data_IF_645291939863
#
_entry.id   IF_645291939863
#
_cell.length_a   1.000
_cell.length_b   1.000
_cell.length_c   1.000
_cell.angle_alpha   90.00
_cell.angle_beta   90.00
_cell.angle_gamma   90.00
#
_symmetry.space_group_name_H-M   'P 1'
#
loop_
_entity.id
_entity.type
_entity.pdbx_description
1 polymer ?
#
# COMPACT_ATOMS: atom_id res chain seq x y z
N UNK A 1 4.10 2.45 3.93
CA UNK A 1 3.39 3.39 3.28
C UNK A 1 2.18 3.92 4.04
N UNK A 2 1.74 4.52 3.32
CA UNK A 2 0.40 5.51 4.44
C UNK A 2 -0.92 5.39 4.10
N UNK A 3 -1.82 6.38 4.20
CA UNK A 3 -2.93 6.31 4.44
C UNK A 3 -3.66 7.65 4.98
N UNK A 4 -4.68 8.08 3.94
CA UNK A 4 -5.10 9.39 4.99
C UNK A 4 -7.00 9.79 4.55
N UNK A 5 -7.11 10.06 5.53
CA UNK A 5 -8.92 10.49 5.70
C UNK A 5 -8.85 11.55 5.98
N UNK A 6 -9.68 12.60 5.25
CA UNK A 6 -9.95 14.44 5.36
C UNK A 6 -11.78 14.21 5.58
N UNK A 7 -12.05 15.17 6.43
CA UNK A 7 -13.83 15.26 6.93
C UNK A 7 -13.57 17.08 6.50
N UNK A 8 -14.84 17.62 6.16
CA UNK A 8 -15.69 19.00 5.89
C UNK A 8 -16.82 18.28 6.39
N UNK A 9 -16.96 19.39 7.28
CA UNK A 9 -19.01 18.95 8.24
C UNK A 9 -19.30 20.06 8.05
N UNK A 10 -20.67 20.57 8.24
CA UNK A 10 -21.08 21.40 8.95
C UNK A 10 -21.06 22.04 10.44
N UNK A 11 -21.45 20.80 10.68
CA UNK A 11 -20.43 20.37 12.69
C UNK A 11 -19.42 19.62 12.90
N UNK A 12 -19.64 18.92 13.96
CA UNK A 12 -17.99 18.32 14.48
C UNK A 12 -17.92 17.21 13.31
N UNK A 13 -16.37 17.00 12.81
CA UNK A 13 -16.27 16.29 12.27
C UNK A 13 -14.98 15.14 12.61
N UNK A 14 -14.69 14.92 13.95
CA UNK A 14 -14.29 14.66 14.73
C UNK A 14 -14.40 13.10 14.64
N UNK A 15 -15.38 12.48 14.77
CA UNK A 15 -15.86 11.39 14.63
C UNK A 15 -15.32 10.44 13.25
N UNK A 16 -15.93 11.32 12.78
CA UNK A 16 -15.92 10.93 11.30
C UNK A 16 -14.62 10.95 10.96
N UNK A 17 -13.57 11.69 11.14
CA UNK A 17 -11.76 11.90 10.59
C UNK A 17 -10.94 10.64 11.50
N UNK A 18 -11.95 10.13 12.99
CA UNK A 18 -10.86 9.71 13.91
C UNK A 18 -11.38 7.93 13.66
N UNK A 19 -12.86 7.74 13.01
CA UNK A 19 -12.82 6.05 12.03
C UNK A 19 -12.37 6.21 10.63
N UNK A 20 -12.42 7.31 9.97
CA UNK A 20 -11.82 7.57 8.59
C UNK A 20 -10.50 7.33 8.46
N UNK A 21 -9.55 7.80 9.78
CA UNK A 21 -8.00 7.35 9.53
C UNK A 21 -7.99 6.03 9.96
N UNK A 22 -8.74 5.12 10.93
CA UNK A 22 -8.13 3.94 11.71
C UNK A 22 -8.93 3.18 10.56
N UNK A 23 -9.81 3.24 9.85
CA UNK A 23 -10.21 2.05 8.05
C UNK A 23 -8.67 2.38 7.83
N UNK A 24 -7.69 2.90 7.76
CA UNK A 24 -6.73 2.91 6.60
C UNK A 24 -5.07 2.34 7.88
N UNK A 25 -5.51 1.49 9.05
CA UNK A 25 -4.61 0.89 9.75
C UNK A 25 -4.13 0.11 9.18
N UNK A 26 -4.38 -0.67 8.20
CA UNK A 26 -3.83 -1.62 7.67
C UNK A 26 -2.44 -1.34 6.34
N UNK A 27 -2.44 0.26 6.10
CA UNK A 27 -1.70 0.55 5.43
C UNK A 27 -0.40 1.02 6.11
N UNK A 28 -0.18 1.16 7.18
CA UNK A 28 0.49 1.46 7.99
C UNK A 28 0.83 0.93 9.74
N UNK A 29 1.96 0.68 10.09
CA UNK A 29 1.92 0.29 11.63
C UNK A 29 3.07 0.72 12.48
N UNK A 30 3.06 2.08 12.59
CA UNK A 30 4.32 2.53 13.05
C UNK A 30 3.81 4.86 13.74
N UNK A 31 3.11 5.20 13.27
CA UNK A 31 2.56 6.40 13.03
C UNK A 31 1.29 6.41 12.68
N UNK A 32 0.26 7.36 13.25
CA UNK A 32 -0.71 7.92 12.81
C UNK A 32 -0.97 9.48 13.95
N UNK A 33 -1.67 10.30 12.75
CA UNK A 33 -1.48 11.38 13.39
C UNK A 33 -3.28 11.73 13.08
N UNK A 34 -4.00 12.67 13.49
CA UNK A 34 -5.11 13.59 13.31
C UNK A 34 -4.60 15.18 13.68
N UNK A 35 -5.28 15.94 12.39
CA UNK A 35 -5.13 17.37 12.77
C UNK A 35 -6.83 17.97 12.19
N UNK A 36 -7.33 18.50 13.40
CA UNK A 36 -9.02 19.81 13.60
C UNK A 36 -8.77 20.86 13.46
N UNK A 37 -9.65 21.82 12.73
CA UNK A 37 -9.52 23.01 12.77
C UNK A 37 -10.95 23.30 13.19
N UNK A 38 -11.00 24.31 14.52
CA UNK A 38 -12.43 24.43 15.36
C UNK A 38 -11.84 26.01 15.58
N UNK A 39 -13.18 26.23 16.30
CA UNK A 39 -13.29 27.94 16.61
C UNK A 39 -11.79 28.16 17.57
N UNK A 40 -11.28 27.18 18.43
CA UNK A 40 -9.91 27.75 18.95
C UNK A 40 -8.92 27.79 17.83
N UNK A 41 -8.75 27.20 16.72
CA UNK A 41 -7.60 27.12 15.92
C UNK A 41 -7.00 25.56 15.39
N UNK A 42 -6.03 25.21 14.83
CA UNK A 42 -5.81 23.77 14.95
C UNK A 42 -5.41 22.73 16.24
N UNK A 43 -5.92 21.81 16.03
CA UNK A 43 -5.12 21.08 17.70
C UNK A 43 -5.06 19.73 16.70
N UNK A 44 -3.95 18.73 17.50
CA UNK A 44 -3.26 18.00 16.82
C UNK A 44 -2.75 16.53 18.02
N UNK A 45 -2.91 15.88 17.50
CA UNK A 45 -2.69 14.66 18.15
C UNK A 45 -2.18 13.66 17.33
N UNK A 46 -0.43 12.98 17.63
CA UNK A 46 0.07 12.16 17.13
C UNK A 46 0.91 11.02 17.75
N UNK A 47 0.23 9.76 17.55
CA UNK A 47 0.80 8.37 18.15
C UNK A 47 1.57 7.76 17.69
N UNK A 48 2.64 6.87 18.43
CA UNK A 48 3.20 5.79 17.90
C UNK A 48 2.27 5.06 18.05
N UNK A 49 1.82 3.78 16.78
CA UNK A 49 0.96 2.73 17.05
C UNK A 49 1.43 1.22 16.73
N UNK A 50 2.70 1.48 16.96
CA UNK A 50 3.15 -0.15 16.64
C UNK A 50 3.23 -0.96 17.90
N UNK A 51 2.97 -0.91 19.07
CA UNK A 51 2.28 -1.72 20.66
C UNK A 51 1.05 -1.74 20.68
N UNK A 52 0.02 -0.72 20.50
CA UNK A 52 -1.42 -0.49 20.18
C UNK A 52 -1.93 -0.35 19.16
N UNK A 53 -3.25 -0.53 18.99
CA UNK A 53 -4.43 -0.03 18.02
C UNK A 53 -4.46 1.27 17.88
N UNK A 54 -4.62 2.07 16.45
CA UNK A 54 -4.83 3.20 16.59
C UNK A 54 -5.92 3.53 17.63
N UNK A 55 -7.47 3.40 17.83
CA UNK A 55 -8.51 3.33 18.47
C UNK A 55 -7.95 3.57 20.01
N UNK A 56 -7.57 2.78 20.48
CA UNK A 56 -6.63 2.56 22.12
C UNK A 56 -5.66 4.25 22.30
N UNK A 57 -5.23 4.32 21.16
CA UNK A 57 -3.85 5.71 21.09
C UNK A 57 -4.93 6.79 21.18
N UNK A 58 -5.87 7.05 19.90
CA UNK A 58 -6.38 8.10 19.77
C UNK A 58 -7.87 8.52 20.82
N UNK A 59 -8.18 7.40 21.66
CA UNK A 59 -9.61 6.95 22.22
C UNK A 59 -9.81 9.05 23.66
N UNK A 60 -8.36 9.17 23.87
CA UNK A 60 -8.60 10.64 24.69
C UNK A 60 -8.63 12.00 23.63
N UNK A 61 -7.83 11.79 22.73
CA UNK A 61 -7.54 13.00 22.29
C UNK A 61 -9.30 12.94 21.31
N UNK A 62 -9.79 12.03 20.56
CA UNK A 62 -11.45 11.98 20.05
C UNK A 62 -12.15 12.85 21.15
N UNK A 63 -12.43 12.68 22.70
CA UNK A 63 -12.99 13.02 23.47
C UNK A 63 -12.47 14.71 23.58
N UNK A 64 -11.97 15.05 23.26
CA UNK A 64 -11.01 15.98 23.61
C UNK A 64 -11.10 17.52 22.62
N UNK A 65 -10.56 16.55 21.27
CA UNK A 65 -10.46 17.48 20.23
C UNK A 65 -12.32 17.76 19.56
N UNK A 66 -12.23 19.26 18.68
CA UNK A 66 -13.36 19.52 18.31
C UNK A 66 -12.67 20.29 17.21
N UNK A 67 -13.97 20.30 15.80
CA UNK A 67 -13.64 21.13 14.72
C UNK A 67 -14.91 20.76 13.12
N UNK A 68 -14.80 21.62 12.95
CA UNK A 68 -15.51 20.64 11.77
C UNK A 68 -14.70 20.89 10.00
N UNK A 69 -13.34 21.13 10.15
CA UNK A 69 -12.80 20.35 9.07
C UNK A 69 -11.34 19.53 10.25
N UNK A 70 -11.09 18.71 9.57
CA UNK A 70 -9.91 17.54 9.61
C UNK A 70 -9.04 16.93 8.64
N UNK A 71 -8.26 16.26 8.80
CA UNK A 71 -7.17 16.21 8.13
C UNK A 71 -6.40 15.04 9.20
N UNK A 72 -6.48 13.42 8.76
CA UNK A 72 -5.68 12.34 9.18
C UNK A 72 -4.87 11.69 8.48
N UNK A 73 -3.83 10.42 9.17
CA UNK A 73 -3.27 9.38 8.34
C UNK A 73 -2.33 8.69 9.21
N UNK A 74 -2.13 7.73 8.51
CA UNK A 74 -1.44 6.27 9.22
C UNK A 74 -0.20 6.02 8.56
N UNK A 75 1.15 6.22 9.39
CA UNK A 75 2.34 6.01 8.45
C UNK A 75 3.29 5.39 8.58
N UNK A 76 4.39 4.82 8.22
CA UNK A 76 5.26 3.42 8.28
C UNK A 76 6.39 4.21 8.98
N UNK A 77 6.63 5.97 8.21
CA UNK A 77 8.26 6.65 8.88
C UNK A 77 7.92 8.14 8.98
N UNK A 78 6.93 8.73 8.95
CA UNK A 78 7.13 10.45 9.49
C UNK A 78 6.03 10.01 10.44
N UNK A 79 6.31 10.97 11.55
CA UNK A 79 5.27 12.05 12.52
C UNK A 79 4.70 12.77 11.64
N UNK A 80 2.98 12.93 11.41
CA UNK A 80 2.40 13.75 10.66
C UNK A 80 0.93 13.62 11.10
N UNK A 81 0.05 14.30 10.72
CA UNK A 81 0.21 16.13 10.57
C UNK A 81 1.12 16.95 10.72
N UNK A 82 1.87 17.62 9.81
CA UNK A 82 2.28 18.24 10.43
C UNK A 82 1.78 20.27 10.01
N UNK A 83 1.99 20.96 11.41
CA UNK A 83 1.11 22.06 11.38
C UNK A 83 2.04 23.43 10.96
N UNK A 84 1.95 23.95 9.92
CA UNK A 84 3.04 25.09 9.20
C UNK A 84 2.51 26.18 9.41
N UNK A 85 3.38 27.10 10.16
CA UNK A 85 3.09 28.58 9.94
C UNK A 85 4.20 29.31 8.50
N UNK A 86 3.50 29.99 8.02
CA UNK A 86 4.40 30.76 6.81
C UNK A 86 3.29 31.80 6.45
N UNK A 87 4.20 32.36 5.03
CA UNK A 87 3.36 33.61 4.26
C UNK A 87 1.94 33.05 3.63
N UNK A 88 1.72 31.84 3.71
CA UNK A 88 0.45 31.18 3.71
C UNK A 88 -0.47 31.38 4.42
N UNK A 89 -0.38 31.31 5.79
CA UNK A 89 -0.73 31.73 7.05
C UNK A 89 -0.46 30.01 7.44
N UNK A 90 -1.60 29.76 8.34
CA UNK A 90 -1.89 28.42 9.40
C UNK A 90 -2.04 27.36 8.63
N UNK A 91 -1.45 26.05 7.93
CA UNK A 91 -2.17 25.00 7.68
C UNK A 91 -1.52 23.67 8.40
N UNK A 92 -2.37 22.75 8.18
CA UNK A 92 -2.02 21.04 8.68
C UNK A 92 -1.86 20.73 7.01
N UNK A 93 -0.58 19.73 6.93
CA UNK A 93 -0.23 19.21 5.98
C UNK A 93 -0.18 17.31 6.29
N UNK A 94 -0.82 16.71 5.38
CA UNK A 94 -0.21 15.33 5.14
C UNK A 94 0.08 14.85 3.73
N UNK A 95 1.07 13.76 3.63
CA UNK A 95 1.62 13.24 2.75
C UNK A 95 2.00 11.76 2.48
N UNK A 96 1.41 11.87 1.57
CA UNK A 96 1.30 9.70 0.70
C UNK A 96 2.06 9.55 -0.14
N UNK A 97 3.65 9.25 0.40
CA UNK A 97 4.39 8.70 -1.30
C UNK A 97 6.13 8.66 -0.94
N UNK A 98 6.74 9.16 -1.98
CA UNK A 98 8.27 8.89 -1.44
C UNK A 98 8.88 9.76 -2.70
N UNK A 99 9.87 10.72 -1.95
CA UNK A 99 11.02 11.11 -2.38
C UNK A 99 12.24 10.57 -2.63
N UNK A 100 12.76 10.51 -3.93
CA UNK A 100 14.20 9.41 -3.77
C UNK A 100 15.62 10.73 -3.86
N UNK A 101 14.90 11.46 -3.80
CA UNK A 101 16.14 12.61 -4.04
C UNK A 101 15.97 13.93 -2.54
N UNK A 102 15.84 13.21 -1.77
CA UNK A 102 15.51 14.19 -0.55
C UNK A 102 17.02 15.14 -0.10
N UNK A 103 18.08 14.45 0.12
CA UNK A 103 19.34 14.53 0.41
C UNK A 103 20.20 15.91 -0.78
N UNK A 104 19.53 15.74 -1.80
CA UNK A 104 19.72 16.44 -3.22
C UNK A 104 19.13 17.87 -2.41
N UNK A 105 17.49 18.15 -2.38
CA UNK A 105 16.84 18.73 -2.18
C UNK A 105 16.87 20.17 -0.79
N UNK A 106 17.08 18.77 0.27
CA UNK A 106 17.54 19.32 1.59
C UNK A 106 18.89 20.32 1.16
N UNK A 107 19.92 20.03 0.39
CA UNK A 107 21.09 20.40 -0.15
C UNK A 107 20.98 22.15 -0.66
N UNK A 108 20.31 21.44 -0.97
CA UNK A 108 19.87 22.63 -2.41
C UNK A 108 19.45 24.13 -1.50
N UNK A 109 17.98 23.76 -0.48
CA UNK A 109 17.37 24.60 0.17
C UNK A 109 18.24 25.31 1.42
N UNK A 110 18.84 24.45 2.25
CA UNK A 110 19.85 25.38 2.90
C UNK A 110 20.80 26.12 2.10
N UNK A 111 21.10 25.55 1.38
CA UNK A 111 22.52 26.65 0.32
C UNK A 111 21.49 27.94 0.06
N UNK A 112 20.42 27.79 -0.69
CA UNK A 112 19.95 29.27 -0.30
C UNK A 112 19.48 30.14 0.31
N UNK A 113 20.05 29.23 2.62
CA UNK A 113 20.09 30.03 2.99
C UNK A 113 18.66 30.16 4.11
N UNK A 114 18.36 30.71 5.37
CA UNK A 114 18.13 30.98 6.15
C UNK A 114 16.11 29.84 6.41
N UNK A 115 16.23 28.45 6.11
CA UNK A 115 15.79 27.50 6.28
C UNK A 115 16.66 26.23 7.12
N UNK A 116 15.87 25.87 8.00
CA UNK A 116 16.49 24.50 8.74
C UNK A 116 15.62 23.52 8.97
N UNK A 117 15.33 22.42 9.06
CA UNK A 117 14.34 21.47 8.75
C UNK A 117 14.98 20.92 10.72
N UNK A 118 13.64 20.83 11.29
CA UNK A 118 13.29 20.65 12.82
C UNK A 118 13.05 19.34 13.04
N UNK A 119 11.83 18.55 11.96
CA UNK A 119 11.36 17.28 12.32
C UNK A 119 12.41 16.42 11.44
N UNK A 120 13.32 15.45 12.18
CA UNK A 120 14.50 14.91 12.16
C UNK A 120 13.78 13.04 12.55
N UNK A 121 14.05 12.37 12.21
CA UNK A 121 13.44 10.78 12.73
C UNK A 121 15.28 10.35 12.21
N UNK A 122 15.90 9.46 13.02
CA UNK A 122 17.09 9.08 13.11
C UNK A 122 18.10 9.28 12.22
N UNK A 123 18.30 10.58 11.94
CA UNK A 123 19.37 11.61 11.29
C UNK A 123 18.48 11.57 10.16
N UNK A 124 17.34 11.81 9.89
CA UNK A 124 16.88 11.59 8.44
C UNK A 124 15.59 12.48 8.40
N UNK A 125 15.83 13.60 7.71
CA UNK A 125 14.99 15.05 7.32
C UNK A 125 13.18 13.91 7.44
N UNK A 126 12.07 14.59 7.92
CA UNK A 126 10.73 14.36 7.61
C UNK A 126 10.39 14.89 5.66
N UNK A 127 9.89 13.99 5.14
CA UNK A 127 9.59 14.36 3.95
C UNK A 127 8.30 15.04 3.97
N UNK A 128 7.73 15.21 4.96
CA UNK A 128 6.52 15.75 4.98
C UNK A 128 6.90 17.35 5.37
N UNK A 129 8.16 17.65 6.17
CA UNK A 129 8.40 19.18 6.41
C UNK A 129 9.42 19.32 5.21
N UNK A 130 9.84 18.82 4.04
CA UNK A 130 10.82 19.16 3.13
C UNK A 130 9.55 19.49 2.18
N UNK A 131 8.32 18.89 1.85
CA UNK A 131 6.91 19.03 1.07
C UNK A 131 6.64 20.53 1.59
N UNK A 132 6.62 20.79 2.82
CA UNK A 132 6.10 22.07 3.40
C UNK A 132 7.08 23.25 3.22
N UNK A 133 8.50 22.63 3.10
CA UNK A 133 9.49 23.64 2.57
C UNK A 133 9.31 23.83 1.05
N UNK A 134 9.16 23.48 0.44
CA UNK A 134 9.15 23.47 -1.80
C UNK A 134 7.87 24.27 -1.16
N UNK A 135 6.60 23.88 -1.07
CA UNK A 135 6.01 24.30 -1.12
C UNK A 135 5.97 26.52 -0.86
N UNK A 136 6.30 26.76 0.49
CA UNK A 136 6.47 27.71 0.73
C UNK A 136 7.88 28.52 0.04
N UNK A 137 8.57 28.15 -1.01
CA UNK A 137 8.72 28.76 -2.17
C UNK A 137 8.22 29.26 -2.89
N UNK A 138 7.05 29.15 -3.47
CA UNK A 138 5.86 30.15 -4.12
C UNK A 138 4.91 30.48 -3.52
N UNK A 139 4.63 31.54 -4.48
CA UNK A 139 3.48 32.90 -4.07
C UNK A 139 1.79 32.26 -3.33
N UNK A 140 1.51 30.71 -3.64
CA UNK A 140 0.63 30.59 -3.57
C UNK A 140 0.64 28.65 -3.13
N UNK A 141 -0.54 28.36 -2.79
CA UNK A 141 -0.36 27.27 -2.47
C UNK A 141 -0.18 26.20 -3.47
N UNK A 142 -1.10 26.24 -4.29
CA UNK A 142 -1.11 25.74 -5.90
C UNK A 142 0.07 25.55 -6.65
N UNK A 143 0.71 26.60 -6.79
CA UNK A 143 1.80 26.67 -7.31
C UNK A 143 2.91 26.11 -6.23
N UNK A 144 2.45 25.94 -5.20
CA UNK A 144 3.79 25.33 -4.09
C UNK A 144 3.57 24.00 -4.54
N UNK A 145 2.11 22.97 -4.98
CA UNK A 145 1.96 22.21 -4.50
C UNK A 145 2.28 21.32 -6.16
N UNK A 146 2.36 22.43 -7.11
CA UNK A 146 3.00 22.20 -8.47
C UNK A 146 4.72 21.92 -8.46
N UNK A 147 5.21 22.93 -7.46
CA UNK A 147 6.54 22.84 -7.66
C UNK A 147 6.89 21.44 -7.11
N UNK A 148 6.29 21.15 -6.16
CA UNK A 148 6.57 19.95 -5.00
C UNK A 148 6.63 18.69 -6.42
N UNK A 149 5.64 18.87 -7.28
CA UNK A 149 5.83 17.73 -8.24
C UNK A 149 7.24 17.69 -9.23
N UNK A 150 7.42 18.91 -9.55
CA UNK A 150 8.30 19.39 -10.60
C UNK A 150 9.65 18.74 -9.82
N UNK A 151 10.08 19.15 -8.59
CA UNK A 151 11.21 18.75 -8.02
C UNK A 151 11.76 17.27 -7.66
N UNK A 152 10.85 17.07 -6.99
CA UNK A 152 10.51 15.53 -6.36
C UNK A 152 11.29 14.51 -7.53
N UNK A 153 11.46 13.77 -7.22
CA UNK A 153 11.89 12.35 -8.09
C UNK A 153 11.79 11.16 -7.02
N UNK A 154 9.81 10.84 -7.74
CA UNK A 154 9.09 10.24 -6.89
C UNK A 154 7.44 10.30 -7.45
N UNK A 155 6.83 10.18 -6.00
CA UNK A 155 5.11 10.80 -6.16
C UNK A 155 4.90 10.99 -5.07
N UNK A 156 4.00 12.22 -4.41
CA UNK A 156 3.39 12.61 -3.97
C UNK A 156 1.74 13.22 -3.70
N UNK A 157 1.00 12.61 -3.14
CA UNK A 157 -0.61 12.76 -2.78
C UNK A 157 -0.03 13.62 -1.41
N UNK A 158 -0.87 14.90 -1.75
CA UNK A 158 -0.62 15.83 -0.14
C UNK A 158 -2.05 15.92 -0.17
N UNK A 159 -2.52 15.94 1.48
CA UNK A 159 -4.21 16.96 1.63
C UNK A 159 -3.18 18.18 2.61
N UNK A 160 -3.98 19.05 2.48
CA UNK A 160 -3.58 21.03 3.46
C UNK A 160 -4.69 21.25 3.58
N UNK A 161 -5.01 21.43 5.21
CA UNK A 161 -6.28 21.84 5.99
C UNK A 161 -5.84 23.42 6.25
N UNK A 162 -6.90 23.98 5.78
CA UNK A 162 -6.39 25.38 6.16
C UNK A 162 -7.81 26.10 6.75
N UNK A 163 -7.84 27.57 6.46
CA UNK A 163 -8.88 27.81 7.18
C UNK A 163 -10.03 27.78 6.11
N UNK A 164 -9.92 27.72 4.74
CA UNK A 164 -10.83 28.31 3.61
C UNK A 164 -10.91 27.24 3.37
N UNK A 165 -10.78 25.75 3.62
CA UNK A 165 -10.49 24.23 2.81
C UNK A 165 -9.89 23.23 3.12
N UNK A 166 -10.12 22.27 2.71
CA UNK A 166 -9.40 21.31 2.28
C UNK A 166 -8.74 20.65 1.32
N UNK A 167 -7.53 21.40 0.93
CA UNK A 167 -6.90 21.16 -0.72
C UNK A 167 -6.58 19.56 -0.75
N UNK A 168 -6.68 18.88 -1.67
CA UNK A 168 -7.18 17.93 -2.15
C UNK A 168 -5.96 17.70 -3.31
N UNK A 169 -4.90 17.17 -3.07
CA UNK A 169 -3.70 16.89 -4.28
C UNK A 169 -3.52 15.77 -4.65
N UNK A 170 -3.81 14.97 -5.59
CA UNK A 170 -3.79 13.52 -6.48
C UNK A 170 -1.91 13.70 -6.83
N UNK A 171 -1.35 12.99 -6.46
CA UNK A 171 0.28 13.08 -7.66
C UNK A 171 0.09 13.25 -8.97
N UNK A 172 1.12 13.56 -9.78
CA UNK A 172 1.08 13.80 -10.63
C UNK A 172 0.73 12.71 -11.91
N UNK A 173 0.88 11.48 -11.50
CA UNK A 173 0.36 10.28 -11.99
C UNK A 173 -0.85 9.70 -11.99
N UNK A 174 -1.20 10.08 -10.77
CA UNK A 174 -2.26 9.49 -9.77
C UNK A 174 -2.10 8.07 -9.55
N UNK A 175 -0.31 7.60 -8.75
CA UNK A 175 -0.32 6.46 -8.37
C UNK A 175 -0.65 6.01 -7.47
N UNK A 176 -1.51 7.04 -6.37
CA UNK A 176 -2.07 6.67 -5.19
C UNK A 176 -3.18 7.44 -5.49
N UNK A 177 -4.79 6.97 -4.90
CA UNK A 177 -5.97 7.15 -5.18
C UNK A 177 -6.17 8.21 -4.41
N UNK A 178 -6.92 9.31 -4.67
CA UNK A 178 -7.89 10.28 -4.02
C UNK A 178 -9.30 10.26 -4.29
N UNK A 179 -10.33 9.25 -3.29
CA UNK A 179 -11.23 9.75 -3.57
C UNK A 179 -12.24 10.31 -2.67
N UNK A 180 -12.97 11.40 -3.50
CA UNK A 180 -13.85 12.46 -2.33
C UNK A 180 -15.34 11.56 -2.60
N UNK A 181 -15.85 11.69 -1.33
CA UNK A 181 -17.51 10.92 -0.59
C UNK A 181 -18.26 12.33 -0.24
N UNK A 182 -19.40 12.07 -0.37
CA UNK A 182 -19.94 13.35 -0.04
C UNK A 182 -21.83 12.39 1.18
N UNK A 183 -21.78 13.22 1.88
CA UNK A 183 -23.43 13.35 2.57
C UNK A 183 -24.13 14.79 3.01
N UNK A 184 -25.50 14.41 3.67
CA UNK A 184 -25.81 15.79 3.42
C UNK A 184 -25.06 16.93 4.56
N UNK A 185 -24.30 16.69 5.44
CA UNK A 185 -23.39 17.29 6.40
C UNK A 185 -22.26 18.16 5.41
N UNK A 186 -22.13 17.27 4.42
CA UNK A 186 -20.56 18.09 4.12
C UNK A 186 -19.81 16.72 2.53
N UNK A 187 -18.39 16.84 3.05
CA UNK A 187 -17.94 16.12 2.20
C UNK A 187 -16.25 15.47 3.19
N UNK A 188 -15.78 14.66 2.74
CA UNK A 188 -14.68 13.96 3.22
C UNK A 188 -13.76 13.61 1.62
N UNK A 189 -13.02 13.42 1.98
CA UNK A 189 -11.33 13.05 0.97
C UNK A 189 -10.45 11.83 1.84
N UNK A 190 -10.29 10.59 0.93
CA UNK A 190 -10.07 9.31 1.32
C UNK A 190 -8.93 8.75 0.31
N UNK A 191 -7.91 7.97 1.32
CA UNK A 191 -7.13 6.68 0.07
C UNK A 191 -8.26 5.75 -0.33
N UNK A 192 -8.97 5.24 0.88
CA UNK A 192 -9.47 4.03 0.62
C UNK A 192 -11.31 4.22 0.67
N UNK A 193 -11.72 3.65 -0.40
CA UNK A 193 -13.24 3.91 -0.75
C UNK A 193 -14.34 3.27 0.41
N UNK A 194 -13.95 2.30 0.87
CA UNK A 194 -14.20 1.23 1.75
C UNK A 194 -14.64 2.55 3.06
N UNK A 195 -13.69 3.25 3.62
CA UNK A 195 -13.34 4.33 4.56
C UNK A 195 -14.92 4.84 4.54
N UNK A 196 -14.63 5.74 3.74
CA UNK A 196 -16.21 6.95 3.98
C UNK A 196 -17.68 6.14 3.27
N UNK A 197 -17.24 5.06 2.70
CA UNK A 197 -18.91 4.50 2.32
C UNK A 197 -19.38 3.50 3.80
N UNK A 198 -17.87 3.28 4.64
CA UNK A 198 -18.95 2.91 5.87
C UNK A 198 -19.28 3.90 6.95
N UNK A 199 -18.63 4.91 6.89
CA UNK A 199 -19.27 5.97 7.43
C UNK A 199 -20.43 6.75 7.06
N UNK A 200 -21.38 6.42 6.25
CA UNK A 200 -22.38 6.83 5.40
C UNK A 200 -22.58 7.76 4.58
N UNK A 201 -20.98 8.65 3.96
CA UNK A 201 -20.88 9.08 2.67
C UNK A 201 -21.26 8.47 1.53
N UNK A 202 -21.82 8.82 0.40
CA UNK A 202 -21.67 8.47 -1.13
C UNK A 202 -20.63 8.91 -1.76
N UNK A 203 -20.10 7.63 -2.50
CA UNK A 203 -19.31 8.36 -3.84
C UNK A 203 -19.71 9.89 -4.73
N UNK A 204 -18.68 10.22 -4.33
CA UNK A 204 -18.70 11.96 -5.31
C UNK A 204 -17.95 11.59 -6.57
N UNK A 205 -16.39 11.62 -6.32
CA UNK A 205 -15.23 11.52 -7.74
C UNK A 205 -14.53 10.89 -7.10
N UNK A 206 -13.70 10.23 -8.05
CA UNK A 206 -11.77 10.04 -7.86
C UNK A 206 -10.82 11.44 -8.23
N UNK A 207 -10.19 11.53 -7.99
CA UNK A 207 -9.19 12.61 -8.73
C UNK A 207 -8.51 12.29 -9.23
N UNK A 208 -8.37 12.58 -10.81
CA UNK A 208 -7.43 12.53 -11.87
C UNK A 208 -5.74 12.79 -11.41
N UNK A 209 -5.42 12.44 -12.50
CA UNK A 209 -3.54 12.65 -11.94
C UNK A 209 -3.16 14.37 -12.10
N UNK A 210 -2.66 14.61 -11.30
CA UNK A 210 -1.93 15.83 -10.94
C UNK A 210 -3.17 17.35 -10.72
N UNK A 211 -4.89 16.48 -10.13
CA UNK A 211 -5.74 16.88 -10.08
C UNK A 211 -5.65 17.79 -8.99
N UNK A 212 -5.76 18.97 -8.56
CA UNK A 212 -6.22 19.45 -7.22
C UNK A 212 -7.14 20.48 -7.05
N UNK A 213 -7.95 19.56 -5.99
CA UNK A 213 -9.67 19.80 -5.53
C UNK A 213 -9.25 20.62 -4.47
N UNK A 214 -10.32 21.84 -3.24
CA UNK A 214 -10.61 21.89 -2.75
C UNK A 214 -11.67 21.33 -2.15
N UNK A 215 -12.15 20.87 -0.89
CA UNK A 215 -13.65 20.66 -0.17
C UNK A 215 -13.60 21.35 0.68
N UNK A 216 -14.83 22.03 0.99
CA UNK A 216 -15.75 22.52 2.30
C UNK A 216 -17.07 21.91 2.88
N UNK A 217 -17.29 22.02 4.27
CA UNK A 217 -18.91 21.36 4.55
C UNK A 217 -19.82 21.80 2.60
N UNK A 218 -19.75 23.12 2.08
CA UNK A 218 -20.83 23.12 1.01
C UNK A 218 -20.12 22.69 -0.70
N UNK A 219 -19.46 22.24 -0.88
CA UNK A 219 -18.85 22.47 -2.36
C UNK A 219 -17.40 21.55 -2.02
N UNK A 220 -17.51 21.02 -3.38
CA UNK A 220 -16.01 20.91 -4.25
C UNK A 220 -15.93 21.55 -5.07
N UNK A 221 -14.23 22.14 -5.28
CA UNK A 221 -14.17 23.03 -6.39
C UNK A 221 -12.98 22.10 -6.41
N UNK A 222 -12.83 22.64 -8.02
CA UNK A 222 -11.82 22.44 -8.78
C UNK A 222 -10.64 23.73 -9.44
N UNK A 223 -9.32 23.60 -9.07
CA UNK A 223 -8.57 24.21 -8.85
C UNK A 223 -7.44 24.21 -10.06
N UNK A 224 -7.24 22.45 -10.09
CA UNK A 224 -6.37 22.47 -11.17
C UNK A 224 -6.98 21.21 -12.00
N UNK A 225 -7.34 21.24 -13.26
CA UNK A 225 -7.92 19.82 -13.79
C UNK A 225 -7.15 18.72 -14.03
N UNK A 226 -7.23 17.74 -13.96
CA UNK A 226 -6.49 16.18 -14.00
C UNK A 226 -5.69 16.74 -15.28
N UNK A 227 -4.61 15.50 -15.39
CA UNK A 227 -3.56 15.59 -16.69
C UNK A 227 -4.48 14.47 -17.24
N UNK A 228 -4.15 14.02 -18.38
CA UNK A 228 -4.38 12.85 -19.24
C UNK A 228 -3.48 11.42 -18.75
N UNK A 229 -2.51 11.77 -18.86
CA UNK A 229 -1.14 10.55 -18.41
C UNK A 229 -2.11 9.71 -16.93
N UNK A 230 -1.94 8.84 -16.52
CA UNK A 230 -2.25 7.85 -15.58
C UNK A 230 -0.85 6.79 -15.38
N UNK A 231 -0.63 6.57 -14.42
CA UNK A 231 -0.07 5.56 -13.59
C UNK A 231 -0.40 4.77 -12.76
N UNK A 232 -1.55 4.66 -12.11
CA UNK A 232 -2.23 4.15 -10.81
C UNK A 232 -1.69 2.82 -10.68
N UNK A 233 -0.65 2.30 -9.50
CA UNK A 233 -0.11 1.81 -8.99
C UNK A 233 -1.01 0.00 -8.76
N UNK A 234 -0.93 -0.64 -9.79
CA UNK A 234 -1.47 -2.03 -9.79
C UNK A 234 -1.23 -2.97 -8.82
N UNK A 235 -0.70 -2.61 -7.98
CA UNK A 235 0.03 -3.64 -6.23
C UNK A 235 -1.36 -3.01 -5.15
N UNK A 236 -1.57 -1.94 -5.56
CA UNK A 236 -3.28 -2.05 -4.71
C UNK A 236 -4.25 -3.15 -4.81
N UNK A 237 -4.60 -3.02 -5.98
CA UNK A 237 -5.28 -4.79 -6.20
C UNK A 237 -4.81 -5.52 -6.20
N UNK A 238 -3.57 -5.81 -6.64
CA UNK A 238 -2.99 -7.42 -5.66
C UNK A 238 -2.92 -7.40 -4.64
N UNK A 239 -2.42 -6.47 -3.47
CA UNK A 239 -2.33 -6.79 -1.48
C UNK A 239 -2.69 -5.64 -1.55
N UNK A 240 -2.58 -4.08 -1.53
CA UNK A 240 -2.45 -2.79 -0.87
C UNK A 240 -4.18 -2.81 -0.57
N UNK A 241 -4.60 -3.26 -1.43
CA UNK A 241 -6.31 -2.08 -0.93
C UNK A 241 -6.86 -3.18 -0.59
N UNK A 242 -7.91 -2.53 0.38
CA UNK A 242 -9.03 -3.47 1.59
C UNK A 242 -9.71 -3.98 0.32
N UNK A 243 -10.19 -5.38 0.48
CA UNK A 243 -11.19 -6.10 0.12
C UNK A 243 -11.91 -5.27 -0.63
N UNK A 244 -12.55 -4.50 0.04
CA UNK A 244 -14.14 -4.04 -0.26
C UNK A 244 -14.00 -2.55 -0.64
N UNK A 245 -12.33 -2.54 -1.19
CA UNK A 245 -12.48 -0.86 -1.65
C UNK A 245 -12.22 -1.03 -3.34
N UNK A 246 -12.47 -0.01 -3.94
CA UNK A 246 -12.75 0.46 -5.33
C UNK A 246 -11.77 1.73 -5.64
N UNK A 247 -10.66 1.42 -6.71
CA UNK A 247 -10.13 2.27 -7.35
C UNK A 247 -10.34 2.39 -9.05
N UNK A 248 -10.45 3.68 -9.31
CA UNK A 248 -10.93 4.24 -10.76
C UNK A 248 -12.25 2.74 -11.12
N UNK A 249 -12.86 2.16 -10.15
CA UNK A 249 -14.61 2.23 -10.60
C UNK A 249 -14.27 0.36 -10.72
N UNK A 250 -12.96 -0.15 -10.35
CA UNK A 250 -12.62 -1.49 -9.95
C UNK A 250 -13.02 -2.10 -8.89
N UNK A 251 -13.46 -2.97 -8.13
CA UNK A 251 -13.34 -3.68 -7.08
C UNK A 251 -12.24 -4.49 -6.96
N UNK A 252 -11.40 -4.30 -5.65
CA UNK A 252 -10.51 -5.13 -4.99
C UNK A 252 -10.41 -6.26 -5.29
N UNK A 253 -11.24 -6.77 -4.26
CA UNK A 253 -11.94 -7.86 -4.22
C UNK A 253 -12.34 -8.84 -5.64
N UNK A 254 -13.24 -8.00 -6.50
CA UNK A 254 -13.71 -8.65 -7.61
C UNK A 254 -12.71 -9.13 -8.46
N UNK A 255 -11.33 -7.86 -8.88
CA UNK A 255 -10.28 -8.34 -8.84
C UNK A 255 -9.30 -9.39 -8.67
N UNK A 256 -9.42 -9.69 -7.54
CA UNK A 256 -8.89 -10.96 -6.63
C UNK A 256 -9.15 -12.09 -7.65
N UNK A 257 -10.68 -12.24 -7.36
CA UNK A 257 -11.29 -12.97 -7.82
C UNK A 257 -11.14 -13.49 -9.47
N UNK A 258 -10.89 -12.28 -10.23
CA UNK A 258 -10.88 -12.45 -11.73
C UNK A 258 -9.35 -13.08 -11.89
N UNK A 259 -8.79 -12.61 -11.12
CA UNK A 259 -7.38 -12.59 -11.50
C UNK A 259 -7.03 -14.42 -11.45
N UNK A 260 -7.42 -14.89 -9.96
CA UNK A 260 -7.21 -16.59 -9.84
C UNK A 260 -7.61 -17.04 -10.72
N UNK A 261 -8.86 -16.73 -11.78
CA UNK A 261 -9.98 -17.20 -12.32
C UNK A 261 -8.46 -17.46 -13.75
N UNK A 262 -8.35 -16.23 -14.04
CA UNK A 262 -7.41 -15.95 -14.90
C UNK A 262 -6.23 -16.96 -15.00
N UNK A 263 -5.12 -17.16 -13.49
CA UNK A 263 -4.22 -18.07 -13.42
C UNK A 263 -4.73 -19.74 -13.52
N UNK A 264 -6.01 -19.78 -13.16
CA UNK A 264 -6.63 -21.36 -13.13
C UNK A 264 -6.46 -21.73 -14.40
N UNK A 265 -6.90 -20.60 -15.37
CA UNK A 265 -7.24 -21.20 -16.43
C UNK A 265 -5.82 -21.20 -17.43
N UNK A 266 -4.65 -20.61 -17.14
CA UNK A 266 -3.34 -20.87 -17.54
C UNK A 266 -2.76 -21.80 -17.24
N UNK A 267 -3.03 -22.49 -15.87
CA UNK A 267 -1.85 -22.96 -15.56
C UNK A 267 -2.16 -24.75 -16.09
N UNK A 268 -1.42 -25.02 -16.49
CA UNK A 268 -0.83 -26.08 -16.88
C UNK A 268 -0.90 -27.88 -16.32
N UNK A 269 -0.82 -27.22 -14.90
CA UNK A 269 -0.62 -28.44 -14.03
C UNK A 269 -1.65 -29.21 -14.30
N UNK A 270 -1.46 -30.61 -14.34
CA UNK A 270 -2.73 -31.37 -13.83
C UNK A 270 -3.59 -31.36 -12.54
N UNK A 271 -4.98 -31.20 -12.96
CA UNK A 271 -5.88 -30.30 -11.67
C UNK A 271 -5.97 -31.56 -10.94
N UNK A 272 -6.35 -32.84 -11.58
CA UNK A 272 -6.14 -34.44 -10.76
C UNK A 272 -5.58 -34.80 -9.54
N UNK A 273 -3.90 -34.01 -10.29
CA UNK A 273 -3.31 -33.94 -8.91
C UNK A 273 -2.70 -33.07 -8.07
N UNK A 274 -4.10 -31.95 -8.11
CA UNK A 274 -4.42 -31.01 -6.57
C UNK A 274 -5.60 -31.98 -5.88
N UNK A 275 -5.28 -31.86 -4.73
CA UNK A 275 -6.91 -32.13 -3.74
C UNK A 275 -7.59 -30.70 -3.16
N UNK A 276 -6.97 -30.17 -2.80
CA UNK A 276 -7.51 -28.75 -2.78
C UNK A 276 -6.71 -27.15 -3.05
N UNK A 277 -7.57 -26.13 -3.32
CA UNK A 277 -6.90 -24.98 -3.34
C UNK A 277 -6.88 -24.31 -1.97
N UNK A 278 -5.99 -23.28 -1.41
CA UNK A 278 -5.78 -22.44 -0.50
C UNK A 278 -5.35 -21.43 -0.23
N UNK A 279 -5.67 -20.37 0.08
CA UNK A 279 -4.96 -19.18 0.08
C UNK A 279 -3.80 -18.95 1.71
N UNK A 280 -3.11 -18.25 1.34
CA UNK A 280 -2.49 -17.41 2.70
C UNK A 280 -3.02 -16.58 3.05
N UNK A 281 -3.90 -16.45 4.33
CA UNK A 281 -4.73 -15.65 5.53
C UNK A 281 -3.80 -14.07 5.23
N UNK A 282 -4.89 -12.88 5.17
CA UNK A 282 -6.14 -12.89 4.34
C UNK A 282 -5.67 -12.31 2.51
N UNK A 283 -4.32 -12.21 2.29
CA UNK A 283 -3.66 -11.92 1.19
C UNK A 283 -4.15 -12.81 -0.09
N UNK A 284 -3.58 -13.83 0.16
CA UNK A 284 -4.09 -15.05 -1.38
C UNK A 284 -5.64 -15.55 -1.01
N UNK A 285 -6.68 -15.08 -0.22
CA UNK A 285 -7.90 -15.83 -0.06
C UNK A 285 -8.54 -15.43 -1.16
N UNK A 286 -8.70 -14.09 -1.50
CA UNK A 286 -9.56 -14.17 -2.99
C UNK A 286 -9.07 -14.83 -4.16
N UNK A 287 -7.76 -14.71 -4.02
CA UNK A 287 -7.55 -15.28 -5.74
C UNK A 287 -7.45 -16.61 -5.68
N UNK A 288 -7.79 -17.05 -4.44
CA UNK A 288 -7.33 -18.78 -4.68
C UNK A 288 -9.42 -19.30 -4.69
N UNK A 289 -10.00 -18.36 -3.50
CA UNK A 289 -11.12 -18.52 -4.14
C UNK A 289 -11.85 -17.96 -5.56
N UNK A 290 -11.02 -17.56 -6.88
CA UNK A 290 -11.40 -17.32 -7.79
C UNK A 290 -10.49 -18.11 -8.61
N UNK A 291 -9.47 -18.63 -8.19
CA UNK A 291 -9.10 -19.97 -8.97
C UNK A 291 -9.74 -21.29 -8.34
N UNK A 292 -10.31 -21.47 -7.78
CA UNK A 292 -10.91 -23.02 -6.97
C UNK A 292 -12.59 -22.79 -7.84
N UNK A 293 -12.57 -21.72 -8.36
CA UNK A 293 -14.47 -21.73 -8.83
C UNK A 293 -14.00 -22.32 -10.59
N UNK A 294 -12.74 -21.51 -11.05
CA UNK A 294 -12.70 -21.71 -12.37
C UNK A 294 -11.73 -23.48 -12.52
N UNK A 295 -10.89 -23.80 -11.81
CA UNK A 295 -10.41 -25.09 -11.57
C UNK A 295 -11.20 -26.45 -11.34
N UNK A 296 -12.41 -25.80 -10.75
CA UNK A 296 -13.29 -27.12 -9.93
C UNK A 296 -12.68 -27.39 -8.87
N UNK A 297 -11.38 -27.39 -8.81
CA UNK A 297 -10.60 -28.10 -7.47
C UNK A 297 -11.35 -27.21 -6.01
N UNK A 298 -11.57 -27.75 -5.14
CA UNK A 298 -12.03 -27.67 -3.94
C UNK A 298 -11.46 -26.49 -2.88
N UNK A 299 -11.84 -24.94 -2.68
CA UNK A 299 -11.17 -23.89 -1.75
C UNK A 299 -11.77 -24.64 -0.53
N UNK A 300 -10.29 -24.58 0.35
CA UNK A 300 -9.85 -25.09 1.93
C UNK A 300 -9.44 -24.35 2.53
N UNK A 301 -9.75 -24.28 3.85
CA UNK A 301 -8.78 -23.55 4.58
C UNK A 301 -8.30 -24.47 5.78
N UNK A 302 -6.62 -24.87 5.04
CA UNK A 302 -5.74 -25.66 5.87
C UNK A 302 -4.95 -25.14 7.07
N UNK A 303 -5.44 -23.67 7.46
CA UNK A 303 -4.77 -22.92 8.48
C UNK A 303 -5.57 -21.62 8.49
N UNK A 304 -5.84 -21.07 9.71
CA UNK A 304 -7.15 -19.94 10.10
C UNK A 304 -5.90 -18.97 10.43
N UNK A 305 -5.89 -17.92 10.43
CA UNK A 305 -5.05 -16.38 11.20
C UNK A 305 -5.74 -16.24 12.63
N UNK A 306 -4.98 -16.67 13.38
CA UNK A 306 -5.36 -16.16 14.51
C UNK A 306 -5.53 -14.96 14.70
N UNK A 307 -7.28 -14.65 15.08
CA UNK A 307 -7.19 -12.78 15.16
C UNK A 307 -6.84 -12.15 16.17
N UNK A 308 -7.15 -12.93 17.36
CA UNK A 308 -6.68 -12.04 18.89
C UNK A 308 -5.43 -11.68 19.05
N UNK A 309 -4.49 -11.29 17.56
CA UNK A 309 -3.15 -11.57 18.05
C UNK A 309 -2.91 -10.17 18.10
N UNK A 310 -1.42 -9.87 18.78
CA UNK A 310 -0.26 -9.21 18.95
C UNK A 310 -0.40 -8.03 18.07
N UNK A 311 -0.26 -6.94 18.39
CA UNK A 311 -0.25 -5.90 17.60
C UNK A 311 1.46 -6.37 16.00
N UNK A 312 1.88 -6.05 15.09
CA UNK A 312 2.66 -6.57 14.22
C UNK A 312 3.88 -6.28 14.34
N UNK A 313 3.98 -5.25 15.46
CA UNK A 313 5.06 -4.73 16.20
C UNK A 313 5.66 -6.00 16.78
N UNK A 314 5.43 -7.14 17.52
CA UNK A 314 5.81 -7.61 18.53
C UNK A 314 6.26 -8.88 18.19
N UNK A 315 7.88 -8.04 17.85
CA UNK A 315 8.51 -9.04 17.04
C UNK A 315 9.66 -9.09 18.35
N UNK A 316 10.13 -10.25 19.24
CA UNK A 316 10.93 -10.31 20.56
C UNK A 316 12.21 -10.36 19.48
N UNK A 317 13.10 -9.83 20.11
CA UNK A 317 14.63 -10.08 19.67
C UNK A 317 15.46 -10.82 19.85
N UNK A 318 14.42 -11.98 20.27
CA UNK A 318 15.09 -13.58 20.19
C UNK A 318 14.43 -14.66 19.40
N UNK A 319 15.43 -15.64 18.86
CA UNK A 319 14.80 -15.96 17.47
C UNK A 319 13.96 -16.83 18.05
N UNK A 320 13.95 -18.08 19.02
CA UNK A 320 12.83 -18.79 19.53
C UNK A 320 11.74 -18.31 20.26
N UNK A 321 11.51 -16.87 20.40
CA UNK A 321 10.62 -16.64 20.80
C UNK A 321 10.06 -15.86 19.34
N UNK A 322 10.72 -15.55 18.44
CA UNK A 322 10.30 -15.39 16.72
C UNK A 322 9.41 -16.41 16.24
N UNK A 323 10.04 -17.48 16.06
CA UNK A 323 9.55 -18.94 16.13
C UNK A 323 7.91 -19.27 16.21
N UNK A 324 8.40 -18.92 18.02
CA UNK A 324 6.99 -19.35 18.58
C UNK A 324 5.35 -18.11 18.16
N UNK A 325 5.60 -17.06 18.02
CA UNK A 325 5.34 -15.99 17.63
C UNK A 325 4.22 -16.25 16.44
N UNK A 326 5.23 -16.78 15.19
CA UNK A 326 5.15 -17.27 13.84
C UNK A 326 3.88 -18.13 13.96
N UNK A 327 4.22 -19.64 14.86
CA UNK A 327 3.45 -20.46 14.89
C UNK A 327 2.43 -20.17 15.47
N UNK A 328 2.20 -19.38 16.22
CA UNK A 328 0.79 -18.33 16.71
C UNK A 328 -0.21 -17.84 15.60
N UNK A 329 0.99 -17.15 14.70
CA UNK A 329 -0.45 -16.70 13.70
C UNK A 329 -1.21 -17.53 12.85
N UNK A 330 -0.99 -18.70 12.49
CA UNK A 330 -1.58 -19.25 12.06
C UNK A 330 -1.73 -20.62 12.28
N UNK A 331 -3.41 -21.29 12.46
CA UNK A 331 -3.43 -22.30 13.19
C UNK A 331 -4.00 -23.38 12.44
N UNK A 332 -2.86 -24.77 11.81
CA UNK A 332 -3.41 -25.67 11.37
C UNK A 332 -4.76 -26.58 11.53
N UNK A 333 -5.41 -26.81 10.36
CA UNK A 333 -6.41 -27.93 10.94
C UNK A 333 -5.92 -29.13 9.72
N UNK A 334 -5.61 -30.14 10.64
CA UNK A 334 -4.54 -30.80 9.91
C UNK A 334 -5.78 -32.06 9.43
N UNK A 335 -6.70 -32.34 9.38
CA UNK A 335 -7.38 -32.79 8.70
C UNK A 335 -7.62 -32.61 7.27
N UNK A 336 -7.29 -30.80 6.87
CA UNK A 336 -7.47 -30.45 5.84
C UNK A 336 -5.87 -30.37 5.17
N UNK A 337 -4.65 -30.76 6.15
CA UNK A 337 -3.46 -30.55 5.42
C UNK A 337 -3.33 -32.18 5.28
N UNK A 338 -3.23 -33.18 6.27
CA UNK A 338 -3.17 -34.36 6.14
C UNK A 338 -2.99 -35.48 5.02
N UNK A 339 -2.11 -35.74 4.15
CA UNK A 339 -1.83 -36.53 3.21
C UNK A 339 -2.70 -35.61 1.72
N UNK A 340 -2.92 -34.31 2.09
CA UNK A 340 -3.57 -33.39 0.82
C UNK A 340 -2.38 -32.74 0.25
N UNK A 341 -2.41 -32.93 -1.71
CA UNK A 341 -1.18 -32.11 -2.27
C UNK A 341 -2.26 -30.59 -2.38
N UNK A 342 -1.33 -29.83 -1.56
CA UNK A 342 -2.06 -28.27 -1.80
C UNK A 342 -1.73 -27.46 -2.83
N UNK A 343 -2.49 -26.75 -3.47
CA UNK A 343 -2.40 -25.36 -4.40
C UNK A 343 -2.39 -24.41 -3.54
N UNK A 344 -1.12 -23.64 -2.58
CA UNK A 344 -1.42 -22.73 -1.74
C UNK A 344 -1.39 -21.54 -3.24
N UNK A 345 -1.89 -20.69 -2.84
CA UNK A 345 -2.09 -19.12 -3.72
C UNK A 345 -1.74 -17.98 -2.72
N UNK A 346 -0.97 -17.08 -2.55
CA UNK A 346 -0.59 -15.89 -2.28
C UNK A 346 -0.27 -14.89 -2.94
N UNK A 347 -0.34 -13.43 -2.88
CA UNK A 347 -0.21 -12.52 -3.87
C UNK A 347 0.83 -12.46 -4.17
N UNK A 348 1.98 -12.78 -3.66
CA UNK A 348 3.75 -12.18 -3.67
C UNK A 348 4.52 -12.83 -3.47
N UNK A 349 5.63 -12.73 -4.02
CA UNK A 349 6.98 -13.09 -3.31
C UNK A 349 7.77 -12.13 -3.38
N UNK A 350 7.83 -11.39 -2.36
CA UNK A 350 8.72 -10.62 -2.24
C UNK A 350 10.52 -11.31 -1.44
N UNK A 351 10.77 -11.74 -0.09
CA UNK A 351 11.92 -11.95 0.61
C UNK A 351 11.42 -13.72 0.28
N UNK A 352 10.61 -14.34 0.46
CA UNK A 352 10.68 -15.46 0.34
C UNK A 352 10.21 -16.34 1.95
N UNK A 353 10.96 -15.50 3.18
CA UNK A 353 10.88 -15.94 4.41
C UNK A 353 9.72 -16.59 4.73
N UNK A 354 8.46 -16.00 4.88
CA UNK A 354 7.18 -16.00 5.43
C UNK A 354 6.60 -17.25 4.48
N UNK A 355 7.03 -17.68 3.31
CA UNK A 355 6.00 -18.33 2.51
C UNK A 355 6.96 -19.64 2.71
N UNK A 356 8.40 -19.73 2.65
CA UNK A 356 9.10 -20.61 3.21
C UNK A 356 8.54 -21.58 4.60
N UNK A 357 8.27 -20.59 5.53
CA UNK A 357 8.40 -21.38 7.18
C UNK A 357 6.56 -21.83 6.62
N UNK A 358 5.94 -20.96 5.87
CA UNK A 358 4.27 -21.76 5.68
C UNK A 358 4.16 -23.17 5.20
N UNK A 359 5.40 -23.03 4.31
CA UNK A 359 5.28 -24.28 3.59
C UNK A 359 6.04 -25.69 4.35
N UNK A 360 6.99 -24.71 4.85
CA UNK A 360 7.46 -26.12 6.03
C UNK A 360 6.76 -26.80 7.01
N UNK A 361 5.65 -25.55 7.83
CA UNK A 361 4.83 -26.00 8.55
C UNK A 361 3.32 -26.69 7.85
N UNK A 362 3.17 -26.45 6.54
CA UNK A 362 2.51 -27.42 5.87
C UNK A 362 2.87 -28.74 5.75
N UNK A 363 4.30 -29.12 5.52
CA UNK A 363 4.91 -30.10 5.35
C UNK A 363 5.12 -31.50 6.68
N UNK A 364 5.38 -30.48 8.03
CA UNK A 364 5.26 -30.44 9.36
C UNK A 364 3.98 -31.36 9.58
N UNK A 365 2.75 -30.36 8.81
CA UNK A 365 1.40 -31.30 9.41
C UNK A 365 0.94 -32.13 8.66
N UNK A 366 1.85 -32.80 7.60
CA UNK A 366 1.32 -34.20 6.82
C UNK A 366 1.28 -33.48 5.06
N UNK A 367 1.12 -32.43 5.13
CA UNK A 367 0.99 -32.12 3.54
C UNK A 367 1.64 -33.15 2.58
N UNK A 368 1.12 -33.59 1.74
CA UNK A 368 2.25 -34.49 0.48
C UNK A 368 2.72 -34.02 -0.38
N UNK A 369 2.04 -32.81 -0.67
CA UNK A 369 2.72 -31.87 -2.04
C UNK A 369 2.15 -30.32 -1.64
N UNK A 370 2.97 -29.62 -1.87
CA UNK A 370 2.67 -27.95 -1.63
C UNK A 370 3.20 -27.10 -3.03
N UNK A 371 2.13 -26.77 -3.74
CA UNK A 371 2.31 -26.15 -5.10
C UNK A 371 2.05 -24.71 -4.84
N UNK A 372 2.47 -23.66 -5.37
CA UNK A 372 2.76 -22.59 -4.78
C UNK A 372 2.00 -21.46 -6.14
N UNK A 373 1.19 -21.18 -6.23
CA UNK A 373 1.15 -19.82 -7.60
C UNK A 373 0.54 -18.31 -6.93
N UNK A 374 1.71 -17.15 -6.94
CA UNK A 374 1.74 -16.04 -6.76
C UNK A 374 0.74 -15.78 -7.73
N UNK A 375 0.26 -14.25 -7.27
CA UNK A 375 -0.81 -13.78 -8.27
C UNK A 375 -0.47 -12.64 -9.07
N UNK A 376 0.58 -11.72 -8.81
CA UNK A 376 1.33 -11.50 -9.49
C UNK A 376 2.90 -12.27 -10.27
N UNK A 377 2.98 -11.29 -11.23
CA UNK A 377 4.53 -11.66 -11.64
C UNK A 377 5.81 -11.67 -10.73
N UNK A 378 6.94 -11.85 -10.99
CA UNK A 378 7.96 -12.03 -9.91
C UNK A 378 8.08 -10.30 -9.80
N UNK A 379 8.32 -10.08 -8.29
CA UNK A 379 8.89 -8.34 -8.59
C UNK A 379 10.47 -8.37 -8.41
N UNK A 380 10.59 -7.50 -9.31
CA UNK A 380 12.29 -7.67 -9.87
C UNK A 380 12.90 -6.26 -9.44
N UNK A 381 12.01 -5.16 -9.31
CA UNK A 381 12.50 -3.82 -8.79
C UNK A 381 12.06 -3.48 -7.43
N UNK A 382 12.70 -2.64 -6.84
CA UNK A 382 11.80 -2.32 -5.63
C UNK A 382 10.89 -0.79 -5.92
N UNK A 383 10.13 -0.76 -5.07
CA UNK A 383 9.10 0.76 -5.71
C UNK A 383 10.00 1.91 -5.31
N UNK A 384 9.43 2.64 -6.30
CA UNK A 384 10.44 4.25 -6.23
C UNK A 384 9.48 5.09 -6.03
N UNK A 385 8.16 5.00 -6.17
CA UNK A 385 7.03 5.99 -6.38
C UNK A 385 6.12 5.78 -4.98
N UNK A 386 6.04 4.74 -4.11
CA UNK A 386 4.76 4.42 -3.33
C UNK A 386 5.77 3.59 -2.00
N UNK A 387 6.46 4.22 -0.92
CA UNK A 387 6.60 3.57 0.23
C UNK A 387 6.33 2.48 0.92
N UNK A 388 5.45 1.43 -0.27
CA UNK A 388 5.19 0.11 0.34
C UNK A 388 6.18 -1.17 0.85
N UNK A 389 7.26 -1.01 0.42
CA UNK A 389 8.44 -2.10 0.87
C UNK A 389 9.08 -1.24 1.92
N UNK A 390 9.42 -1.78 2.83
CA UNK A 390 10.46 -1.52 4.47
C UNK A 390 12.34 -1.84 3.48
N UNK A 391 11.64 -2.51 2.11
CA UNK A 391 13.28 -3.46 1.75
C UNK A 391 13.98 -1.57 1.59
N UNK A 392 15.28 -1.50 2.10
CA UNK A 392 16.21 -0.59 1.53
C UNK A 392 17.44 -1.08 0.33
N UNK A 393 17.27 -2.58 -0.08
CA UNK A 393 18.15 -2.60 -0.66
C UNK A 393 17.27 -3.61 -1.82
N UNK A 394 17.58 -3.59 -2.82
CA UNK A 394 17.19 -4.87 -4.06
C UNK A 394 17.31 -6.20 -3.62
N UNK A 395 18.58 -6.53 -2.88
CA UNK A 395 18.90 -7.85 -2.22
C UNK A 395 17.94 -7.91 -1.30
N UNK A 396 17.02 -7.28 -0.84
CA UNK A 396 15.85 -7.83 -0.18
C UNK A 396 15.36 -8.75 -0.97
N UNK A 397 15.01 -8.32 -2.69
CA UNK A 397 14.50 -9.55 -3.05
C UNK A 397 14.61 -10.46 -3.36
N UNK A 398 13.70 -11.66 -3.49
CA UNK A 398 14.26 -13.02 -3.65
C UNK A 398 15.03 -12.96 -5.00
N UNK A 399 14.20 -12.35 -6.21
CA UNK A 399 14.42 -12.60 -7.73
C UNK A 399 15.46 -11.86 -7.99
N UNK A 400 16.47 -10.77 -7.30
CA UNK A 400 17.65 -10.16 -6.91
C UNK A 400 18.60 -11.06 -6.61
N UNK A 401 18.33 -11.73 -5.56
CA UNK A 401 19.28 -12.61 -4.90
C UNK A 401 19.50 -13.85 -5.52
N UNK A 402 18.71 -14.58 -6.19
CA UNK A 402 18.94 -15.54 -7.61
C UNK A 402 19.65 -14.92 -8.64
N UNK A 403 19.12 -13.94 -9.33
CA UNK A 403 19.70 -12.82 -10.12
C UNK A 403 21.33 -12.83 -10.07
N UNK A 404 21.58 -12.50 -8.97
CA UNK A 404 23.07 -11.97 -8.46
C UNK A 404 24.15 -13.67 -8.23
N UNK A 405 23.00 -14.53 -7.88
CA UNK A 405 24.03 -15.76 -7.36
C UNK A 405 24.17 -16.47 -9.17
N UNK A 406 23.17 -16.25 -9.72
CA UNK A 406 23.90 -16.73 -11.40
C UNK A 406 24.71 -15.62 -12.68
N UNK A 407 24.37 -14.38 -11.86
CA UNK A 407 25.21 -13.42 -13.24
C UNK A 407 25.89 -12.93 -12.68
N UNK A 408 26.15 -12.64 -11.22
CA UNK A 408 27.35 -12.20 -10.29
C UNK A 408 26.86 -10.57 -9.75
N UNK A 409 27.63 -9.66 -9.39
CA UNK A 409 27.08 -8.47 -8.72
C UNK A 409 26.58 -7.63 -9.84
N UNK A 410 27.51 -7.23 -11.24
CA UNK A 410 26.59 -6.13 -11.91
C UNK A 410 26.08 -6.89 -12.90
N UNK A 411 24.92 -6.89 -12.99
CA UNK A 411 23.61 -7.33 -14.03
C UNK A 411 23.25 -6.17 -14.42
N UNK A 412 23.58 -5.80 -16.07
CA UNK A 412 22.99 -5.04 -16.91
C UNK A 412 21.47 -4.89 -17.06
N UNK A 413 20.68 -3.77 -17.61
CA UNK A 413 19.53 -3.45 -17.56
C UNK A 413 19.06 -4.81 -18.75
N UNK A 414 20.04 -4.76 -19.66
CA UNK A 414 19.13 -6.05 -20.70
C UNK A 414 19.08 -7.28 -20.46
N UNK A 415 20.14 -7.85 -19.30
CA UNK A 415 20.06 -9.19 -18.75
C UNK A 415 18.76 -9.29 -17.76
N UNK A 416 18.74 -7.88 -17.09
CA UNK A 416 17.71 -8.27 -16.24
C UNK A 416 15.86 -8.12 -17.31
N UNK A 417 15.68 -7.29 -18.18
CA UNK A 417 14.64 -7.60 -19.24
C UNK A 417 14.64 -9.06 -19.38
N UNK A 418 15.61 -9.55 -19.83
CA UNK A 418 15.46 -11.00 -20.04
C UNK A 418 14.57 -12.13 -19.04
N UNK A 419 14.92 -11.51 -17.40
CA UNK A 419 14.41 -12.22 -16.08
C UNK A 419 12.99 -11.79 -16.26
N UNK A 420 12.45 -10.75 -16.95
CA UNK A 420 11.27 -9.74 -16.79
C UNK A 420 10.18 -10.92 -17.81
N UNK A 421 10.94 -11.88 -18.89
CA UNK A 421 10.09 -12.20 -19.64
C UNK A 421 10.08 -13.77 -19.22
N UNK A 422 8.96 -14.23 -19.22
CA UNK A 422 8.48 -15.66 -19.02
C UNK A 422 8.95 -16.41 -19.58
N UNK A 423 8.69 -16.54 -20.89
CA UNK A 423 9.28 -17.14 -22.17
C UNK A 423 10.35 -17.74 -22.54
N UNK A 424 11.67 -16.99 -21.53
CA UNK A 424 13.16 -17.14 -21.43
C UNK A 424 13.44 -17.80 -20.43
N UNK A 425 14.58 -18.64 -21.07
CA UNK A 425 15.05 -19.40 -20.47
C UNK A 425 15.94 -19.33 -18.94
N UNK A 426 16.07 -18.12 -18.87
CA UNK A 426 16.79 -16.81 -17.64
C UNK A 426 15.03 -17.18 -16.55
N UNK A 427 14.76 -16.72 -17.09
CA UNK A 427 13.13 -17.00 -16.37
C UNK A 427 12.77 -17.94 -15.07
N UNK A 428 12.82 -19.20 -16.29
CA UNK A 428 12.42 -20.30 -16.14
C UNK A 428 13.89 -20.90 -14.89
N UNK A 429 14.64 -20.45 -14.95
CA UNK A 429 16.05 -21.11 -14.02
C UNK A 429 16.03 -20.14 -13.13
N UNK A 430 15.48 -19.06 -12.76
CA UNK A 430 15.40 -18.03 -11.68
C UNK A 430 13.74 -18.43 -10.90
N UNK A 431 13.00 -19.19 -11.57
CA UNK A 431 11.49 -19.05 -11.05
C UNK A 431 12.07 -21.03 -10.41
N UNK A 432 12.91 -21.74 -10.56
CA UNK A 432 13.01 -23.19 -10.59
C UNK A 432 14.13 -22.77 -9.54
N UNK A 433 14.92 -21.76 -9.42
CA UNK A 433 15.94 -21.89 -8.19
C UNK A 433 14.80 -21.61 -6.99
N UNK A 434 14.15 -20.19 -7.08
CA UNK A 434 13.21 -19.92 -6.04
C UNK A 434 12.69 -21.45 -5.37
N UNK A 435 11.75 -22.08 -6.37
CA UNK A 435 11.40 -23.30 -5.88
C UNK A 435 11.92 -23.72 -5.02
N UNK A 436 13.49 -24.20 -5.35
CA UNK A 436 13.82 -25.04 -4.90
C UNK A 436 14.52 -24.48 -3.07
N UNK A 437 14.91 -23.54 -3.28
CA UNK A 437 15.30 -22.57 -2.33
C UNK A 437 14.01 -22.43 -0.56
N UNK A 438 12.90 -22.00 -1.67
CA UNK A 438 11.54 -22.03 -0.85
C UNK A 438 11.29 -23.79 -0.22
N UNK A 439 11.28 -24.61 -0.84
CA UNK A 439 11.01 -26.29 -0.73
C UNK A 439 9.58 -26.39 -0.99
N UNK A 440 8.86 -25.77 -2.46
CA UNK A 440 7.94 -26.11 -3.10
C UNK A 440 8.03 -27.31 -3.95
N UNK A 441 6.87 -27.90 -4.11
CA UNK A 441 7.02 -29.06 -5.25
C UNK A 441 6.99 -28.00 -6.34
N UNK A 442 5.87 -26.83 -6.55
CA UNK A 442 6.29 -26.98 -7.63
C UNK A 442 5.77 -25.16 -7.84
N UNK A 443 6.36 -24.38 -8.42
CA UNK A 443 5.79 -22.86 -8.63
C UNK A 443 5.66 -22.22 -9.68
N UNK A 444 4.34 -21.51 -9.98
CA UNK A 444 4.72 -20.99 -11.42
C UNK A 444 4.03 -19.27 -10.66
N UNK A 445 4.63 -18.29 -11.26
CA UNK A 445 4.12 -16.68 -11.26
C UNK A 445 2.93 -16.45 -12.24
N UNK A 446 2.06 -15.41 -11.83
CA UNK A 446 1.13 -14.94 -12.69
C UNK A 446 1.82 -14.52 -13.70
N UNK A 447 1.17 -13.79 -14.56
CA UNK A 447 1.62 -13.21 -15.88
C UNK A 447 1.15 -11.67 -15.52
N UNK A 448 1.87 -10.80 -16.22
CA UNK A 448 2.12 -9.35 -16.28
C UNK A 448 0.43 -9.13 -17.20
N UNK A 449 0.21 -9.87 -18.18
CA UNK A 449 -0.75 -9.49 -19.34
C UNK A 449 -2.25 -10.10 -18.34
N UNK A 450 -2.13 -11.41 -17.96
CA UNK A 450 -3.32 -11.68 -17.17
C UNK A 450 -3.91 -11.03 -15.79
N UNK A 451 -2.94 -10.17 -15.05
CA UNK A 451 -2.87 -9.21 -13.71
C UNK A 451 -3.71 -7.96 -14.50
N UNK A 452 -2.87 -7.52 -15.37
CA UNK A 452 -3.52 -5.99 -16.46
C UNK A 452 -4.81 -6.45 -16.86
N UNK A 453 -5.23 -7.97 -17.59
CA UNK A 453 -6.46 -7.86 -17.68
C UNK A 453 -7.90 -8.19 -16.58
N UNK A 454 -7.26 -8.73 -15.14
CA UNK A 454 -8.00 -8.70 -14.72
C UNK A 454 -8.49 -7.45 -13.75
N UNK A 455 -7.58 -6.61 -13.92
CA UNK A 455 -7.55 -5.13 -13.13
C UNK A 455 -8.60 -4.46 -14.46
N UNK A 456 -8.23 -4.34 -15.86
CA UNK A 456 -9.33 -3.67 -16.52
C UNK A 456 -9.38 -2.90 -17.27
N UNK A 457 -8.20 -1.75 -16.77
CA UNK A 457 -8.09 -0.23 -17.15
C UNK A 457 -7.12 -0.32 -18.15
N UNK A 458 -6.10 -0.80 -18.80
CA UNK A 458 -5.57 -0.78 -19.57
C UNK A 458 -4.53 -0.63 -18.93
N UNK A 459 -2.98 -1.47 -19.62
CA UNK A 459 -1.64 -1.08 -19.32
C UNK A 459 -0.98 -0.14 -18.85
N UNK A 460 -1.59 1.44 -20.05
CA UNK A 460 -1.29 2.16 -20.49
C UNK A 460 -1.60 3.26 -19.19
N UNK A 461 -2.52 2.96 -18.14
CA UNK A 461 -3.04 3.33 -16.68
C UNK A 461 -2.39 2.80 -15.57
N UNK A 462 -1.85 1.93 -15.55
CA UNK A 462 -1.31 1.03 -14.71
C UNK A 462 0.20 1.43 -14.34
N UNK A 463 0.57 1.42 -13.12
CA UNK A 463 2.43 1.15 -13.04
C UNK A 463 2.97 0.25 -12.47
N UNK A 464 3.71 -0.74 -13.09
CA UNK A 464 3.77 -1.89 -13.50
C UNK A 464 5.13 -1.73 -12.93
N UNK A 465 6.02 -1.00 -12.55
CA UNK A 465 7.62 -1.19 -12.37
C UNK A 465 7.96 -2.07 -11.57
N UNK A 466 7.87 -2.66 -10.37
CA UNK A 466 8.10 -3.15 -9.69
C UNK A 466 7.90 -5.10 -10.65
N UNK A 467 7.40 -5.04 -11.30
CA UNK A 467 7.94 -6.09 -12.40
C UNK A 467 8.35 -6.19 -13.90
N UNK A 468 8.42 -4.90 -14.17
CA UNK A 468 8.90 -4.48 -15.46
C UNK A 468 9.65 -3.96 -15.82
N UNK A 469 10.05 -2.79 -14.81
CA UNK A 469 11.27 -1.77 -14.38
C UNK A 469 10.78 -0.65 -15.53
N UNK A 470 9.75 -0.29 -16.13
CA UNK A 470 8.81 0.03 -16.98
C UNK A 470 8.39 1.85 -16.20
N UNK A 471 8.88 2.87 -16.48
CA UNK A 471 8.04 4.05 -15.87
C UNK A 471 6.78 4.68 -16.71
#
# INVERSE_FOLDING_TARGET
MGGFFAATLKNDCVFDLFFGTDYHSHLGTRRAGMTVLGEHGFDRAIHNIENSPFRSKFDRDVQEMKGNYGIGCISDYEPQPLIVRSHHGTYSLVTVGKINNTDELVDEIIKEGGIHFLEMSGGVVNQTELVASLINQKGNLIEGIQYVWEKIKGSMTMLILTPLGIYCARDLYGRTPVAIGRKDEGFCASFESFAYLNLGYEHYKELGPGEIDVITPESVKVLVDPKSTKKICSFLWVYFGYPSSSYEGVSVEAMRNKCGSLMAKRDDFPKDKLDIVAGVPDSGTAHAVGYANESAIPFSRPFIKYTPTWPRSFMPTIQSKRDLIAKMKLIPVHELIDGNRILLIDDSIVRGTQLRETTEFLYKSGAKEVHVRPACPPIMYGCKFINFSRSTSEMDLITRRVIRQEEGENVSSEVLEEYTNPDSDKYKRMVDEIRKQLGFTTLSFNRLDDMVEAIGIGKENLCTYCFDGKE
#
